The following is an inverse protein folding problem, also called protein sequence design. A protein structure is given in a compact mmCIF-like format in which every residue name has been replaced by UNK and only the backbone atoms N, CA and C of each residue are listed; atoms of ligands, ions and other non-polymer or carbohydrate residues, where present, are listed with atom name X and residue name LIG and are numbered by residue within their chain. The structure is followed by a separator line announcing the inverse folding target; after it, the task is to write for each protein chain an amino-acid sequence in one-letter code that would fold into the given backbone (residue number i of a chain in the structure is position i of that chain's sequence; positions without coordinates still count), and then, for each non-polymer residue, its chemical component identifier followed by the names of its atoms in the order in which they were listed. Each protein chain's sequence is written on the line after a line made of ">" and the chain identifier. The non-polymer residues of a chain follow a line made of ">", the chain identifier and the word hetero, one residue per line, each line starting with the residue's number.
data_IF_306436342073
#
_entry.id   IF_306436342073
#
_cell.length_a   1.000
_cell.length_b   1.000
_cell.length_c   1.000
_cell.angle_alpha   90.00
_cell.angle_beta   90.00
_cell.angle_gamma   90.00
#
_symmetry.space_group_name_H-M   'P 1'
#
loop_
_entity.id
_entity.type
_entity.pdbx_description
1 polymer ?
#
# COMPACT_ATOMS: atom_id res chain seq x y z
N UNK A 1 13.61 39.73 -3.84
CA UNK A 1 14.00 38.44 -4.55
C UNK A 1 13.29 37.38 -3.75
N UNK A 2 11.94 36.61 -4.74
CA UNK A 2 11.18 36.03 -4.60
C UNK A 2 12.14 34.51 -4.57
N UNK A 3 12.53 33.99 -3.33
CA UNK A 3 12.53 33.08 -3.43
C UNK A 3 11.91 31.71 -4.37
N UNK A 4 12.03 31.79 -5.59
CA UNK A 4 11.49 30.56 -6.27
C UNK A 4 11.79 28.96 -5.83
N UNK A 5 10.70 28.48 -5.09
CA UNK A 5 10.84 27.38 -4.09
C UNK A 5 10.23 26.46 -5.14
N UNK A 6 11.52 25.51 -5.84
CA UNK A 6 11.50 24.84 -6.50
C UNK A 6 10.91 23.44 -6.03
N UNK A 7 10.00 23.26 -6.22
CA UNK A 7 9.50 21.89 -5.23
C UNK A 7 10.19 20.56 -5.92
N UNK A 8 11.11 19.70 -5.02
CA UNK A 8 11.87 18.85 -6.02
C UNK A 8 10.60 17.66 -6.37
N UNK A 9 10.23 17.26 -7.62
CA UNK A 9 10.28 16.60 -7.55
C UNK A 9 10.09 15.16 -7.01
N UNK A 10 9.03 14.88 -6.12
CA UNK A 10 9.48 13.72 -5.39
C UNK A 10 9.57 12.31 -6.08
N UNK A 11 11.25 12.28 -5.93
CA UNK A 11 11.61 10.89 -5.91
C UNK A 11 11.87 9.93 -4.94
N UNK A 12 11.42 9.05 -4.67
CA UNK A 12 11.43 8.12 -3.77
C UNK A 12 12.75 7.50 -3.94
N UNK A 13 12.87 6.80 -4.95
CA UNK A 13 14.87 6.33 -4.94
C UNK A 13 15.90 7.29 -4.02
N UNK A 14 15.74 8.49 -3.76
CA UNK A 14 16.28 9.60 -3.02
C UNK A 14 16.33 9.42 -1.73
N UNK A 15 15.32 8.83 -1.32
CA UNK A 15 14.52 8.84 0.31
C UNK A 15 14.90 7.61 0.65
N UNK A 16 14.64 6.47 0.14
CA UNK A 16 14.79 5.11 0.50
C UNK A 16 16.00 4.62 0.27
N UNK A 17 16.30 3.34 1.45
CA UNK A 17 17.64 2.91 1.24
C UNK A 17 16.88 1.12 1.55
N UNK A 18 17.47 0.15 0.69
CA UNK A 18 17.14 -1.08 1.43
C UNK A 18 18.45 -1.83 1.90
N UNK A 19 18.55 -2.29 2.87
CA UNK A 19 19.38 -3.27 3.30
C UNK A 19 19.05 -4.58 4.34
N UNK A 20 19.40 -5.68 4.19
CA UNK A 20 19.09 -6.61 5.14
C UNK A 20 17.62 -7.48 4.67
N UNK A 21 17.62 -7.37 3.16
CA UNK A 21 15.86 -7.80 3.19
C UNK A 21 14.60 -6.39 3.20
N UNK A 22 15.32 -5.36 4.42
CA UNK A 22 14.31 -4.21 4.46
C UNK A 22 14.02 -2.90 4.07
N UNK A 23 13.74 -2.35 4.22
CA UNK A 23 13.25 -0.74 2.94
C UNK A 23 13.08 0.12 4.22
N UNK A 24 14.42 1.20 4.65
CA UNK A 24 13.72 2.22 5.41
C UNK A 24 14.52 3.29 4.85
N UNK A 25 14.10 4.23 5.24
CA UNK A 25 14.68 5.93 5.18
C UNK A 25 15.93 6.41 6.14
N UNK A 26 16.34 7.65 6.36
CA UNK A 26 16.78 8.03 7.29
C UNK A 26 16.81 9.39 7.63
N UNK A 27 16.70 9.66 9.15
CA UNK A 27 16.30 11.13 9.45
C UNK A 27 17.29 12.16 8.42
N UNK A 28 18.69 11.84 8.04
CA UNK A 28 19.82 12.73 7.29
C UNK A 28 18.62 12.83 6.13
N UNK A 29 18.29 11.53 5.13
CA UNK A 29 17.96 12.48 3.60
C UNK A 29 16.29 12.38 4.07
N UNK A 30 15.71 12.66 5.04
CA UNK A 30 14.75 13.54 5.11
C UNK A 30 14.54 14.76 5.88
N UNK A 31 15.94 14.85 6.44
CA UNK A 31 16.47 15.88 6.48
C UNK A 31 16.94 16.95 5.02
N UNK A 32 17.15 16.37 4.24
CA UNK A 32 17.94 16.79 2.71
C UNK A 32 16.45 16.85 2.18
N UNK A 33 15.49 15.97 2.23
CA UNK A 33 14.55 15.93 1.03
C UNK A 33 13.61 17.42 1.58
N UNK A 34 13.59 17.35 2.53
CA UNK A 34 12.19 18.43 3.02
C UNK A 34 13.22 19.88 3.22
N UNK A 35 14.64 19.58 3.08
CA UNK A 35 15.37 21.40 3.39
C UNK A 35 15.47 21.77 4.82
N UNK A 36 15.36 20.58 5.80
CA UNK A 36 15.07 21.06 7.27
C UNK A 36 16.88 20.29 7.79
N UNK A 37 16.90 21.27 8.79
CA UNK A 37 18.32 20.88 9.28
C UNK A 37 18.17 20.08 10.07
N UNK A 38 18.97 19.14 10.36
CA UNK A 38 18.62 17.21 10.75
C UNK A 38 18.59 17.54 12.67
N UNK A 39 19.11 18.09 13.10
CA UNK A 39 18.54 18.15 14.09
C UNK A 39 16.95 18.52 14.71
N UNK A 40 16.61 19.82 14.05
CA UNK A 40 15.49 19.98 14.27
C UNK A 40 14.39 18.57 13.23
N UNK A 41 14.78 17.41 12.70
CA UNK A 41 13.99 16.15 12.36
C UNK A 41 14.36 15.42 13.33
N UNK A 42 15.58 15.34 13.90
CA UNK A 42 15.99 14.09 14.93
C UNK A 42 15.06 15.01 16.50
N UNK A 43 14.70 16.27 16.91
CA UNK A 43 13.80 16.71 17.73
C UNK A 43 12.43 16.14 17.63
N UNK A 44 12.05 16.04 16.15
CA UNK A 44 10.77 16.11 15.82
C UNK A 44 10.50 14.13 15.75
N UNK A 45 11.61 13.76 15.54
CA UNK A 45 11.57 12.27 16.10
C UNK A 45 11.03 11.46 16.86
N UNK A 46 11.89 12.04 18.05
CA UNK A 46 11.63 11.68 19.46
C UNK A 46 10.90 11.91 20.07
N UNK A 47 10.07 13.15 19.69
CA UNK A 47 8.68 13.69 20.02
C UNK A 47 7.63 12.89 19.40
N UNK A 48 7.50 12.10 18.27
CA UNK A 48 6.64 11.83 17.95
C UNK A 48 6.99 9.85 18.57
N UNK A 49 8.03 9.80 18.24
CA UNK A 49 8.35 8.03 18.95
C UNK A 49 7.73 8.54 20.51
N UNK A 50 7.84 9.37 21.40
CA UNK A 50 7.48 9.47 22.97
C UNK A 50 5.88 9.46 22.34
N UNK A 51 5.55 9.90 21.94
CA UNK A 51 3.74 9.99 22.09
C UNK A 51 3.37 8.41 21.00
N UNK A 52 4.36 7.68 21.06
CA UNK A 52 3.60 6.57 19.95
C UNK A 52 3.54 5.46 21.47
N UNK A 53 2.66 4.07 21.12
CA UNK A 53 2.82 3.08 21.74
C UNK A 53 4.52 2.47 21.97
N UNK A 54 5.07 1.95 22.64
CA UNK A 54 6.67 1.28 23.10
C UNK A 54 7.11 0.64 21.35
N UNK A 55 5.70 -0.32 21.43
CA UNK A 55 5.85 -1.20 20.71
C UNK A 55 5.94 -1.61 19.47
N UNK A 56 5.36 0.41 18.67
CA UNK A 56 5.34 1.03 17.54
C UNK A 56 6.71 1.47 17.11
N UNK A 57 7.01 2.68 18.61
CA UNK A 57 8.00 2.86 18.38
C UNK A 57 9.40 2.42 18.11
N UNK A 58 9.55 1.41 18.58
CA UNK A 58 10.40 0.53 18.54
C UNK A 58 10.57 -0.64 16.80
N UNK A 59 9.57 -0.27 16.56
CA UNK A 59 9.50 -1.18 15.03
C UNK A 59 9.84 -0.03 13.69
N UNK A 60 9.42 1.04 14.12
CA UNK A 60 9.55 2.01 13.00
C UNK A 60 10.75 3.51 13.19
N UNK A 61 11.33 3.70 15.00
CA UNK A 61 12.25 4.10 14.69
C UNK A 61 13.65 3.95 15.60
N UNK A 62 14.69 3.37 14.37
CA UNK A 62 15.37 2.62 15.36
C UNK A 62 16.73 3.82 15.19
N UNK A 63 17.26 3.78 16.61
CA UNK A 63 18.18 4.39 16.72
C UNK A 63 19.78 4.19 15.72
N UNK A 64 20.41 4.87 15.40
CA UNK A 64 21.69 4.77 14.27
C UNK A 64 22.27 6.24 14.41
N UNK A 65 23.85 5.51 14.30
CA UNK A 65 24.92 6.76 13.91
C UNK A 65 25.54 6.78 12.42
N UNK A 66 26.23 8.20 11.77
CA UNK A 66 26.60 7.97 10.69
C UNK A 66 27.58 9.03 11.03
N UNK A 67 28.99 8.83 10.22
CA UNK A 67 30.38 9.33 10.54
C UNK A 67 30.02 10.69 9.48
N UNK A 68 30.50 12.17 10.28
CA UNK A 68 30.32 13.13 9.13
C UNK A 68 30.95 13.23 8.40
N UNK A 69 31.01 14.29 7.59
CA UNK A 69 32.17 15.10 6.49
C UNK A 69 33.63 15.49 7.49
N UNK A 70 33.64 15.71 8.55
CA UNK A 70 34.86 15.98 9.50
C UNK A 70 35.07 14.82 10.05
N UNK A 71 34.68 13.66 10.05
CA UNK A 71 35.14 12.38 11.01
C UNK A 71 34.53 11.80 11.76
N UNK A 72 33.43 12.72 12.58
CA UNK A 72 32.45 12.83 13.44
C UNK A 72 31.65 11.81 13.61
N UNK A 73 31.23 10.98 14.46
CA UNK A 73 30.03 10.23 15.02
C UNK A 73 28.71 11.22 15.67
N UNK A 74 27.95 10.77 14.45
CA UNK A 74 26.13 11.85 14.67
C UNK A 74 25.45 11.20 15.09
N UNK A 75 23.99 11.33 15.85
CA UNK A 75 23.23 10.76 15.92
C UNK A 75 21.99 10.88 14.59
N UNK A 76 21.44 9.75 14.20
CA UNK A 76 20.54 9.24 13.32
C UNK A 76 19.72 8.50 13.48
N UNK A 77 18.73 8.66 13.02
CA UNK A 77 17.82 7.35 13.08
C UNK A 77 17.48 6.70 11.48
N UNK A 78 17.14 5.53 11.59
CA UNK A 78 16.62 5.03 10.20
C UNK A 78 15.09 4.13 10.80
N UNK A 79 14.12 4.68 9.72
CA UNK A 79 12.87 4.68 9.97
C UNK A 79 12.16 3.74 9.00
N UNK A 80 11.15 3.11 9.37
CA UNK A 80 10.21 1.96 8.52
C UNK A 80 9.73 3.29 7.56
N UNK A 81 8.72 2.54 6.84
CA UNK A 81 7.48 3.09 6.04
C UNK A 81 6.94 3.88 7.00
N UNK A 82 6.12 3.05 7.82
CA UNK A 82 5.20 3.71 8.61
C UNK A 82 5.85 4.80 9.55
N UNK A 83 6.84 4.91 10.31
CA UNK A 83 7.76 5.58 10.86
C UNK A 83 7.94 6.77 9.96
N UNK A 84 8.45 6.87 8.78
CA UNK A 84 8.10 8.03 8.07
C UNK A 84 7.06 8.54 8.13
N UNK A 85 6.23 7.72 7.32
CA UNK A 85 4.96 8.39 6.71
C UNK A 85 4.07 9.44 7.62
N UNK A 86 4.40 8.51 9.34
CA UNK A 86 3.57 9.23 10.75
C UNK A 86 4.57 10.76 10.66
N UNK A 87 5.64 10.30 10.49
CA UNK A 87 6.51 12.12 11.05
C UNK A 87 5.88 12.74 10.02
N UNK A 88 5.62 12.45 8.82
CA UNK A 88 5.48 13.43 7.56
C UNK A 88 4.16 13.90 7.67
N UNK A 89 2.85 13.02 8.45
CA UNK A 89 1.74 13.68 8.51
C UNK A 89 1.70 15.08 9.57
N UNK A 90 2.90 14.88 10.41
CA UNK A 90 3.13 15.99 11.29
C UNK A 90 3.84 17.49 10.65
N UNK A 91 4.63 17.19 9.42
CA UNK A 91 5.31 17.87 8.83
C UNK A 91 4.49 18.93 7.91
N UNK A 92 4.91 20.61 7.73
CA UNK A 92 4.16 20.95 7.33
C UNK A 92 5.20 21.62 6.12
N UNK A 93 4.44 22.65 4.91
CA UNK A 93 5.21 22.96 4.12
C UNK A 93 4.80 22.26 2.48
N UNK A 94 5.32 22.81 1.58
CA UNK A 94 4.86 22.68 -0.36
C UNK A 94 4.85 21.01 -0.46
N UNK A 95 6.03 20.66 0.08
CA UNK A 95 6.81 19.37 -0.05
C UNK A 95 6.33 18.30 0.83
N UNK A 96 6.20 18.27 2.18
CA UNK A 96 5.11 17.50 3.09
C UNK A 96 3.76 17.43 2.40
N UNK A 97 2.92 18.85 2.23
CA UNK A 97 1.78 18.63 1.33
C UNK A 97 1.76 17.47 -0.05
N UNK A 98 2.12 18.04 -0.66
CA UNK A 98 2.49 16.78 -2.14
C UNK A 98 2.67 15.46 -1.61
N UNK A 99 3.23 14.89 -0.85
CA UNK A 99 3.51 13.85 -0.41
C UNK A 99 2.23 13.22 0.59
N UNK A 100 1.63 13.60 1.14
CA UNK A 100 0.26 14.07 1.72
C UNK A 100 -1.19 13.53 0.36
N UNK A 101 -0.89 14.56 -0.30
CA UNK A 101 -1.74 14.81 -1.47
C UNK A 101 -1.48 13.08 -1.68
N UNK A 102 -0.59 13.01 -2.84
CA UNK A 102 -0.05 11.42 -3.23
C UNK A 102 -0.29 10.29 -2.48
N UNK A 103 -0.31 10.77 -0.82
CA UNK A 103 -1.04 9.58 -0.34
C UNK A 103 -2.04 9.01 -0.48
N UNK A 104 -3.15 10.06 0.28
CA UNK A 104 -4.34 10.47 -0.34
C UNK A 104 -5.38 9.75 -1.48
N UNK A 105 -4.31 9.94 -2.73
CA UNK A 105 -4.56 9.69 -3.98
C UNK A 105 -4.29 8.23 -4.59
N UNK A 106 -3.32 7.49 -3.97
CA UNK A 106 -3.08 5.87 -3.82
C UNK A 106 -4.34 5.48 -3.20
N UNK A 107 -4.61 5.82 -2.10
CA UNK A 107 -6.00 5.74 -0.86
C UNK A 107 -7.35 5.33 -2.12
N UNK A 108 -7.40 6.40 -2.70
CA UNK A 108 -8.52 6.93 -3.60
C UNK A 108 -8.82 5.22 -4.89
N UNK A 109 -7.45 5.55 -5.47
CA UNK A 109 -7.07 4.93 -6.31
C UNK A 109 -7.40 3.01 -5.74
N UNK A 110 -7.15 3.12 -5.13
CA UNK A 110 -7.07 1.18 -4.68
C UNK A 110 -8.72 1.24 -4.53
N UNK A 111 -9.09 2.13 -3.77
CA UNK A 111 -11.24 2.10 -3.26
C UNK A 111 -11.61 1.67 -4.54
N UNK A 112 -11.23 2.47 -5.89
CA UNK A 112 -11.94 2.61 -6.76
C UNK A 112 -11.71 1.13 -7.78
N UNK A 113 -10.12 0.66 -7.38
CA UNK A 113 -10.13 -0.93 -7.91
C UNK A 113 -10.94 -2.02 -7.66
N UNK A 114 -11.42 -1.97 -6.11
CA UNK A 114 -11.89 -2.58 -5.00
C UNK A 114 -13.52 -2.71 -5.68
N UNK A 115 -13.67 -1.28 -6.13
CA UNK A 115 -15.05 -1.19 -6.48
C UNK A 115 -15.11 -1.98 -8.02
N UNK A 116 -14.39 -1.84 -8.67
CA UNK A 116 -14.21 -2.18 -10.14
C UNK A 116 -14.21 -3.31 -10.45
N UNK A 117 -13.98 -4.01 -9.31
CA UNK A 117 -13.61 -5.65 -9.10
C UNK A 117 -14.90 -6.04 -8.35
N UNK A 118 -15.40 -5.41 -7.57
CA UNK A 118 -16.64 -6.04 -7.11
C UNK A 118 -17.72 -5.58 -8.24
N UNK A 119 -17.88 -4.95 -9.18
CA UNK A 119 -19.05 -5.16 -10.05
C UNK A 119 -18.55 -5.68 -11.26
N UNK A 120 -17.15 -5.87 -11.52
CA UNK A 120 -17.16 -7.14 -12.40
C UNK A 120 -17.45 -8.26 -11.75
N UNK A 121 -17.54 -8.90 -10.94
CA UNK A 121 -17.90 -9.84 -9.73
C UNK A 121 -19.44 -9.98 -10.09
N UNK A 122 -20.27 -8.85 -9.55
CA UNK A 122 -21.35 -9.01 -9.66
C UNK A 122 -21.85 -9.12 -11.08
N UNK A 123 -21.09 -8.54 -12.16
CA UNK A 123 -21.74 -9.18 -13.38
C UNK A 123 -21.22 -10.45 -13.76
N UNK A 124 -19.99 -11.19 -13.29
CA UNK A 124 -19.95 -12.08 -13.78
C UNK A 124 -20.50 -13.18 -12.77
N UNK A 125 -21.16 -13.37 -11.65
CA UNK A 125 -21.78 -13.73 -10.70
C UNK A 125 -23.12 -13.86 -11.84
N UNK A 126 -24.12 -13.09 -12.57
CA UNK A 126 -25.29 -12.62 -12.83
C UNK A 126 -24.99 -13.49 -14.25
N UNK A 127 -24.36 -13.41 -15.06
CA UNK A 127 -24.15 -14.48 -15.95
C UNK A 127 -23.79 -15.59 -15.68
N UNK A 128 -23.01 -15.98 -14.62
CA UNK A 128 -23.03 -17.57 -14.12
C UNK A 128 -24.20 -18.17 -13.72
N UNK A 129 -25.02 -17.16 -13.03
CA UNK A 129 -26.62 -17.85 -12.67
C UNK A 129 -27.18 -17.73 -13.93
N UNK A 130 -27.24 -17.07 -14.99
CA UNK A 130 -27.74 -17.33 -16.11
C UNK A 130 -27.79 -18.37 -17.14
N UNK A 131 -26.33 -18.52 -17.34
CA UNK A 131 -25.61 -19.36 -17.66
C UNK A 131 -26.17 -21.34 -16.75
N UNK A 132 -26.22 -21.32 -15.81
CA UNK A 132 -26.63 -22.28 -14.66
C UNK A 132 -28.30 -22.78 -14.69
N UNK A 133 -28.96 -21.38 -14.92
CA UNK A 133 -30.42 -21.63 -15.06
C UNK A 133 -30.89 -22.42 -16.25
N UNK A 134 -30.24 -22.31 -17.02
CA UNK A 134 -30.42 -23.12 -18.26
C UNK A 134 -29.42 -23.92 -18.75
N UNK A 135 -28.92 -24.40 -18.14
CA UNK A 135 -28.16 -25.84 -17.95
C UNK A 135 -29.14 -26.70 -17.46
N UNK A 136 -29.90 -25.90 -16.40
CA UNK A 136 -30.61 -26.53 -15.14
C UNK A 136 -32.37 -27.04 -16.32
N UNK A 137 -32.88 -25.89 -17.11
CA UNK A 137 -33.97 -26.19 -17.82
C UNK A 137 -33.33 -27.29 -18.70
N UNK A 138 -32.72 -27.37 -19.45
CA UNK A 138 -31.91 -28.77 -20.85
C UNK A 138 -32.24 -29.69 -19.90
N UNK A 139 -31.95 -29.88 -18.50
CA UNK A 139 -31.94 -31.12 -18.13
C UNK A 139 -33.50 -31.44 -17.48
N UNK A 140 -34.51 -30.66 -17.44
CA UNK A 140 -35.64 -31.17 -17.28
C UNK A 140 -36.50 -31.32 -18.70
N UNK A 141 -35.75 -31.30 -19.41
CA UNK A 141 -36.77 -31.01 -20.96
C UNK A 141 -36.52 -32.82 -21.25
N UNK A 142 -35.80 -33.50 -20.80
CA UNK A 142 -35.48 -35.11 -21.75
C UNK A 142 -34.35 -35.70 -21.05
N UNK A 143 -34.32 -37.22 -21.00
CA UNK A 143 -33.51 -37.82 -21.10
C UNK A 143 -31.92 -37.58 -21.74
N UNK A 144 -32.64 -37.39 -22.81
CA UNK A 144 -31.30 -37.66 -23.66
C UNK A 144 -30.42 -36.24 -23.81
N UNK A 145 -31.02 -35.50 -23.00
CA UNK A 145 -29.74 -34.29 -22.66
C UNK A 145 -28.70 -34.17 -21.37
N UNK A 146 -29.08 -34.77 -20.72
CA UNK A 146 -28.15 -35.92 -19.44
C UNK A 146 -27.00 -35.70 -19.75
N UNK A 147 -26.35 -36.12 -20.39
CA UNK A 147 -25.06 -36.59 -20.82
C UNK A 147 -23.89 -35.04 -21.42
N UNK A 148 -25.19 -33.99 -21.69
CA UNK A 148 -24.25 -33.18 -22.31
C UNK A 148 -24.06 -32.27 -20.95
N UNK A 149 -25.03 -32.31 -19.95
CA UNK A 149 -25.40 -31.55 -18.40
C UNK A 149 -23.82 -32.05 -17.59
N UNK A 150 -23.95 -33.32 -17.81
CA UNK A 150 -22.92 -33.43 -16.66
C UNK A 150 -21.42 -33.01 -17.06
N UNK A 151 -21.07 -32.51 -18.22
CA UNK A 151 -20.04 -31.78 -18.53
C UNK A 151 -19.85 -30.20 -18.27
N UNK A 152 -20.90 -29.85 -18.56
CA UNK A 152 -21.56 -28.42 -18.29
C UNK A 152 -21.57 -28.22 -16.88
N UNK A 153 -21.90 -29.06 -16.32
CA UNK A 153 -21.81 -28.74 -14.44
C UNK A 153 -20.32 -28.54 -14.27
N UNK A 154 -19.60 -29.28 -14.38
CA UNK A 154 -18.19 -29.54 -14.02
C UNK A 154 -17.21 -28.27 -15.02
N UNK A 155 -17.98 -27.81 -15.95
CA UNK A 155 -17.17 -26.55 -16.17
C UNK A 155 -17.55 -24.79 -15.35
N UNK A 156 -18.77 -24.89 -15.50
CA UNK A 156 -19.75 -23.88 -14.92
C UNK A 156 -18.99 -24.12 -13.39
N UNK A 157 -18.81 -25.14 -12.72
CA UNK A 157 -18.08 -25.29 -11.20
C UNK A 157 -16.71 -24.45 -11.55
N UNK A 158 -16.23 -24.69 -12.47
CA UNK A 158 -14.42 -23.82 -12.82
C UNK A 158 -14.83 -22.74 -13.17
N UNK A 159 -15.73 -22.11 -13.72
CA UNK A 159 -15.97 -20.78 -14.11
C UNK A 159 -16.39 -20.26 -12.85
N UNK A 160 -17.17 -20.65 -11.83
CA UNK A 160 -17.37 -20.04 -10.87
C UNK A 160 -16.82 -19.54 -9.74
N UNK A 161 -15.66 -20.96 -9.58
CA UNK A 161 -14.64 -20.94 -8.83
C UNK A 161 -13.17 -19.88 -9.43
N UNK A 162 -13.17 -19.57 -10.47
CA UNK A 162 -12.25 -18.45 -11.73
C UNK A 162 -13.06 -17.22 -10.67
N UNK A 163 -13.98 -16.87 -10.93
CA UNK A 163 -14.94 -15.88 -10.61
C UNK A 163 -14.97 -15.19 -9.02
N UNK A 164 -15.50 -16.57 -8.07
CA UNK A 164 -14.46 -16.00 -6.95
C UNK A 164 -13.50 -15.91 -6.83
N UNK A 165 -11.97 -16.34 -7.15
CA UNK A 165 -10.59 -15.93 -7.19
C UNK A 165 -10.35 -14.45 -7.82
N UNK A 166 -11.12 -13.80 -8.74
CA UNK A 166 -10.81 -12.67 -9.57
C UNK A 166 -11.67 -11.80 -8.39
N UNK A 167 -12.49 -11.74 -7.70
CA UNK A 167 -13.30 -10.93 -6.74
C UNK A 167 -13.06 -11.17 -5.98
N UNK A 168 -12.32 -11.30 -5.31
CA UNK A 168 -12.05 -11.51 -3.50
C UNK A 168 -10.39 -11.31 -3.27
N UNK A 169 -10.77 -9.47 -3.18
CA UNK A 169 -9.88 -9.28 -2.99
C UNK A 169 -9.07 -9.98 -2.03
N UNK A 170 -7.62 -10.36 -1.74
CA UNK A 170 -7.14 -11.26 -0.63
C UNK A 170 -6.32 -9.64 -0.22
N UNK A 171 -6.75 -9.04 1.05
CA UNK A 171 -6.42 -8.13 1.76
C UNK A 171 -4.90 -8.93 2.15
N UNK A 172 -3.54 -8.59 1.81
CA UNK A 172 -2.23 -8.79 2.53
C UNK A 172 -1.93 -8.40 3.89
N UNK A 173 -2.94 -8.21 4.51
CA UNK A 173 -2.72 -8.65 5.87
C UNK A 173 -3.67 -9.30 6.87
N UNK A 174 -3.30 -10.65 6.56
CA UNK A 174 -2.73 -11.44 7.92
C UNK A 174 -2.59 -11.29 8.90
N UNK A 175 -2.93 -10.50 9.93
CA UNK A 175 -1.74 -10.17 10.98
C UNK A 175 -1.14 -11.60 12.13
N UNK A 176 0.27 -11.67 12.10
CA UNK A 176 0.76 -12.71 12.76
C UNK A 176 1.29 -11.80 14.06
#
# INVERSE_FOLDING_TARGET
>A
MTKTTVIPEFNFQKMVMASDGQVFTTSKKIADYFGKRHDNVLRKIRQVRDECPDNFAQLNFEEADFIDKNGDIQPMYKLSKDGYMLLVMGFTGKAAMLIKIKFIQAFNWMAEQISRWKELGEEAQHRHALKAAKSELKGRLGSQLMNGRKKEKKALQLEYEQILSLTQPKLLFLDE
#
